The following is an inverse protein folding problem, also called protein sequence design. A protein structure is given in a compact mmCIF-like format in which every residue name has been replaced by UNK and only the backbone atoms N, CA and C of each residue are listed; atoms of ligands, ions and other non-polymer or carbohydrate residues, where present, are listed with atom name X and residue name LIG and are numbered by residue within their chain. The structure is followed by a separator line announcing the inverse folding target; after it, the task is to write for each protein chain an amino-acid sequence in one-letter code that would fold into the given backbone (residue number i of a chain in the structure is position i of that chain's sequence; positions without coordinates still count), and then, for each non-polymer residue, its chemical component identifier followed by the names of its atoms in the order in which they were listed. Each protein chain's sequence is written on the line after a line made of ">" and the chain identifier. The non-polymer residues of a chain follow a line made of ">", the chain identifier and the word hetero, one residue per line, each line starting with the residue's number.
data_IF_826675622853
#
_entry.id   IF_826675622853
#
_cell.length_a   1.000
_cell.length_b   1.000
_cell.length_c   1.000
_cell.angle_alpha   90.00
_cell.angle_beta   90.00
_cell.angle_gamma   90.00
#
_symmetry.space_group_name_H-M   'P 1'
#
loop_
_entity.id
_entity.type
_entity.pdbx_description
1 polymer ?
#
# COMPACT_ATOMS: atom_id res chain seq x y z
N UNK A 1 -12.87 -14.12 -12.45
CA UNK A 1 -12.42 -13.47 -10.96
C UNK A 1 -13.19 -12.58 -10.21
N UNK A 2 -13.23 -12.74 -9.23
CA UNK A 2 -14.07 -11.71 -8.45
C UNK A 2 -13.65 -10.30 -8.08
N UNK A 3 -14.31 -9.37 -8.13
CA UNK A 3 -14.13 -7.65 -8.28
C UNK A 3 -14.01 -7.52 -6.68
N UNK A 4 -13.48 -6.97 -6.50
CA UNK A 4 -12.90 -5.97 -5.10
C UNK A 4 -12.39 -4.81 -5.32
N UNK A 5 -13.53 -3.75 -4.79
CA UNK A 5 -12.67 -2.45 -4.64
C UNK A 5 -11.76 -1.91 -3.35
N UNK A 6 -11.14 -1.69 -3.08
CA UNK A 6 -10.37 -0.87 -1.80
C UNK A 6 -10.46 0.44 -1.95
N UNK A 7 -10.48 1.03 -1.24
CA UNK A 7 -9.96 2.78 -0.90
C UNK A 7 -9.12 2.81 0.42
N UNK A 8 -8.48 3.77 0.01
CA UNK A 8 -7.25 3.77 1.20
C UNK A 8 -7.20 5.20 1.51
N UNK A 9 -6.37 5.28 2.63
CA UNK A 9 -5.80 6.78 3.29
C UNK A 9 -5.25 6.38 4.42
N UNK A 10 -4.31 7.49 4.56
CA UNK A 10 -3.27 7.53 5.58
C UNK A 10 -2.93 8.68 5.57
N UNK A 11 -2.06 9.06 6.71
CA UNK A 11 -2.22 10.37 7.09
C UNK A 11 -1.06 10.32 8.30
N UNK A 12 -0.29 11.53 8.64
CA UNK A 12 0.65 11.72 9.69
C UNK A 12 0.38 13.06 10.21
N UNK A 13 0.83 13.09 11.25
CA UNK A 13 0.97 14.78 11.74
C UNK A 13 2.20 14.85 12.45
N UNK A 14 2.54 15.68 11.18
CA UNK A 14 4.23 15.99 11.16
C UNK A 14 4.99 14.83 10.09
N UNK A 15 5.72 14.60 10.44
CA UNK A 15 6.84 13.62 9.16
C UNK A 15 8.50 13.19 10.07
N UNK A 16 8.47 13.00 10.75
CA UNK A 16 7.81 11.68 11.54
C UNK A 16 6.60 11.97 12.47
N UNK A 17 6.01 11.59 12.88
CA UNK A 17 4.76 11.68 14.23
C UNK A 17 3.66 10.55 14.35
N UNK A 18 2.69 10.94 14.84
CA UNK A 18 1.80 10.02 15.29
C UNK A 18 1.11 10.28 13.32
N UNK A 19 0.70 9.22 13.59
CA UNK A 19 -0.28 8.34 11.89
C UNK A 19 -1.48 7.76 12.37
N UNK A 20 -2.27 7.37 11.48
CA UNK A 20 -3.18 6.44 11.23
C UNK A 20 -3.68 6.45 9.60
N UNK A 21 -4.23 5.56 9.50
CA UNK A 21 -4.81 4.65 7.95
C UNK A 21 -5.97 4.18 7.91
N UNK A 22 -6.94 4.54 7.44
CA UNK A 22 -8.06 3.77 6.61
C UNK A 22 -7.92 3.14 5.33
N UNK A 23 -9.06 1.85 5.50
CA UNK A 23 -9.07 1.04 4.40
C UNK A 23 -10.57 0.42 4.33
N UNK A 24 -11.37 1.10 3.45
CA UNK A 24 -12.44 0.09 3.06
C UNK A 24 -12.72 -0.53 1.70
N UNK A 25 -12.97 -1.88 2.51
CA UNK A 25 -13.31 -2.95 0.97
C UNK A 25 -14.79 -3.36 0.92
N UNK A 26 -14.88 -2.98 -0.55
CA UNK A 26 -15.79 -3.40 -0.81
C UNK A 26 -16.08 -4.60 -1.71
N UNK A 27 -16.79 -5.76 -1.82
CA UNK A 27 -17.00 -6.99 -2.51
C UNK A 27 -18.54 -7.26 -2.52
N UNK A 28 -19.07 -7.32 -3.87
CA UNK A 28 -20.84 -7.33 -3.86
C UNK A 28 -21.40 -6.21 -3.08
N UNK A 29 -22.48 -7.00 -2.36
CA UNK A 29 -23.22 -5.82 -1.65
C UNK A 29 -22.35 -5.59 -0.18
N UNK A 30 -21.16 -6.28 0.44
CA UNK A 30 -20.57 -6.42 1.32
C UNK A 30 -19.42 -5.01 1.45
N UNK A 31 -19.32 -4.74 3.03
CA UNK A 31 -18.77 -3.87 3.31
C UNK A 31 -17.80 -3.82 4.13
N UNK A 32 -16.16 -3.91 4.56
CA UNK A 32 -15.63 -3.66 5.45
C UNK A 32 -14.58 -2.51 5.83
N UNK A 33 -14.48 -2.30 7.02
CA UNK A 33 -13.51 -1.04 7.16
C UNK A 33 -12.52 -1.62 8.43
N UNK A 34 -11.68 -1.03 8.05
CA UNK A 34 -10.66 -1.67 9.11
C UNK A 34 -9.82 -0.31 9.06
N UNK A 35 -9.22 0.11 10.04
CA UNK A 35 -8.33 0.66 10.30
C UNK A 35 -6.90 0.97 11.48
N UNK A 36 -6.18 1.86 11.44
CA UNK A 36 -5.13 1.78 12.75
C UNK A 36 -4.36 2.82 12.89
N UNK A 37 -3.01 2.56 13.53
CA UNK A 37 -2.37 3.80 13.88
C UNK A 37 -0.90 3.82 14.24
N UNK A 38 0.09 4.65 14.12
CA UNK A 38 0.99 4.40 15.31
C UNK A 38 1.59 5.66 15.84
N UNK A 39 2.19 5.37 16.79
CA UNK A 39 2.97 6.71 17.57
C UNK A 39 4.15 7.63 16.53
N UNK A 40 4.40 6.86 16.04
CA UNK A 40 6.04 7.46 15.31
C UNK A 40 5.72 7.07 14.14
N UNK A 41 5.38 7.39 12.92
CA UNK A 41 5.41 7.03 12.00
C UNK A 41 5.82 8.69 10.78
N UNK A 42 4.96 7.94 9.07
CA UNK A 42 5.76 8.88 7.65
C UNK A 42 4.24 8.52 7.05
N UNK A 43 3.76 9.63 6.25
CA UNK A 43 2.75 9.85 5.85
C UNK A 43 2.84 8.36 4.79
N UNK A 44 4.16 8.13 4.31
CA UNK A 44 4.19 7.07 2.59
C UNK A 44 3.86 5.47 3.84
N UNK A 45 4.39 5.60 4.91
CA UNK A 45 4.59 4.17 5.92
C UNK A 45 2.88 3.75 5.97
N UNK A 46 2.14 5.25 6.08
CA UNK A 46 0.50 5.14 6.56
C UNK A 46 -0.19 4.78 5.25
N UNK A 47 0.35 5.49 4.53
CA UNK A 47 -0.53 4.85 2.94
C UNK A 47 -0.67 3.39 2.44
N UNK A 48 1.22 2.68 2.67
CA UNK A 48 1.18 1.80 1.79
C UNK A 48 0.55 0.74 3.37
N UNK A 49 0.28 1.15 4.56
CA UNK A 49 0.06 0.26 5.62
C UNK A 49 -1.38 -0.01 5.07
N UNK A 50 -1.91 1.05 4.55
CA UNK A 50 -3.32 0.64 4.56
C UNK A 50 -3.71 0.07 3.28
N UNK A 51 -3.03 0.28 2.74
CA UNK A 51 -3.16 -1.23 1.05
C UNK A 51 -2.98 -2.14 1.50
N UNK A 52 -1.72 -2.20 2.47
CA UNK A 52 -1.21 -3.74 2.68
C UNK A 52 -2.45 -4.34 3.44
N UNK A 53 -2.89 -3.68 4.63
CA UNK A 53 -3.67 -4.39 5.34
C UNK A 53 -4.91 -4.37 4.57
N UNK A 54 -5.71 -3.98 3.43
CA UNK A 54 -6.67 -4.13 2.90
C UNK A 54 -5.93 -5.57 2.01
N UNK A 55 -5.55 -5.88 1.38
CA UNK A 55 -5.12 -6.60 0.52
C UNK A 55 -4.94 -8.16 1.39
N UNK A 56 -4.83 -7.88 2.77
CA UNK A 56 -4.48 -8.84 4.09
C UNK A 56 -5.79 -9.62 3.78
N UNK A 57 -7.04 -8.77 3.80
CA UNK A 57 -8.41 -9.45 4.19
C UNK A 57 -8.78 -10.06 2.49
N UNK A 58 -8.11 -10.50 1.69
CA UNK A 58 -8.70 -11.27 0.61
C UNK A 58 -8.21 -12.82 0.91
N UNK A 59 -9.49 -13.52 0.65
CA UNK A 59 -8.97 -15.31 0.98
C UNK A 59 -8.65 -15.74 -0.21
N UNK A 60 -8.76 -15.29 -1.88
CA UNK A 60 -8.85 -15.98 -3.17
C UNK A 60 -8.44 -14.83 -3.55
N UNK A 61 -7.57 -15.37 -4.67
CA UNK A 61 -7.54 -14.30 -5.68
C UNK A 61 -8.75 -13.80 -6.23
N UNK A 62 -8.17 -12.20 -6.14
CA UNK A 62 -8.89 -11.09 -6.90
C UNK A 62 -8.91 -10.02 -7.67
N UNK A 63 -9.53 -9.80 -8.93
CA UNK A 63 -9.42 -8.63 -9.69
C UNK A 63 -9.54 -7.31 -8.55
N UNK A 64 -8.10 -6.53 -8.34
CA UNK A 64 -8.60 -5.34 -7.28
C UNK A 64 -8.62 -4.13 -8.18
N UNK A 65 -9.53 -3.21 -7.85
CA UNK A 65 -9.23 -2.69 -7.90
C UNK A 65 -9.21 -0.97 -6.96
N UNK A 66 -7.91 -1.09 -7.22
CA UNK A 66 -7.25 0.34 -6.14
C UNK A 66 -7.65 1.66 -5.99
N UNK A 67 -7.98 2.83 -5.18
CA UNK A 67 -8.42 4.06 -5.12
C UNK A 67 -7.27 4.84 -3.84
N UNK A 68 -6.94 5.22 -4.43
CA UNK A 68 -5.91 6.13 -3.48
C UNK A 68 -5.32 7.17 -3.68
N UNK A 69 -5.56 8.68 -2.88
CA UNK A 69 -5.35 9.95 -2.98
C UNK A 69 -3.37 9.93 -3.06
N UNK A 70 -3.18 9.00 -2.45
CA UNK A 70 -1.56 8.51 -2.32
C UNK A 70 -0.71 8.83 -4.09
N UNK A 71 0.04 10.12 -4.06
CA UNK A 71 0.70 10.04 -5.12
C UNK A 71 1.83 9.26 -5.29
N UNK A 72 2.98 8.82 -3.97
CA UNK A 72 3.80 7.75 -3.78
C UNK A 72 3.20 6.50 -4.07
N UNK A 73 1.98 5.76 -3.23
CA UNK A 73 1.32 4.58 -4.07
C UNK A 73 1.10 4.41 -5.18
N UNK A 74 0.37 5.55 -5.87
CA UNK A 74 -0.08 5.44 -7.01
C UNK A 74 0.94 5.73 -8.40
N UNK A 75 1.64 6.61 -8.23
CA UNK A 75 3.05 6.90 -9.14
C UNK A 75 4.02 5.47 -9.41
N UNK A 76 4.47 4.50 -8.20
CA UNK A 76 4.87 3.50 -7.83
C UNK A 76 4.61 2.46 -9.21
N UNK A 77 2.95 2.11 -8.87
CA UNK A 77 2.85 1.22 -10.28
C UNK A 77 2.55 1.63 -11.44
N UNK A 78 1.49 2.77 -11.28
CA UNK A 78 1.63 3.39 -12.62
C UNK A 78 3.42 3.48 -13.50
N UNK A 79 4.01 4.49 -13.04
CA UNK A 79 5.38 4.50 -13.21
C UNK A 79 6.34 3.44 -13.42
N UNK A 80 6.18 2.58 -12.76
CA UNK A 80 7.26 1.04 -13.46
C UNK A 80 8.06 1.20 -11.55
N UNK A 81 7.89 2.16 -10.77
CA UNK A 81 9.14 2.57 -10.03
C UNK A 81 9.37 0.26 -9.13
N UNK A 82 8.15 0.29 -9.48
CA UNK A 82 8.40 -1.27 -8.53
C UNK A 82 9.30 -2.23 -9.43
N UNK A 83 8.95 -2.15 -10.63
CA UNK A 83 9.53 -2.80 -11.64
C UNK A 83 11.53 -3.06 -11.80
N UNK A 84 11.37 -1.56 -11.72
CA UNK A 84 13.11 -0.62 -11.36
C UNK A 84 13.60 -1.31 -10.42
N UNK A 85 13.06 -1.09 -9.38
CA UNK A 85 13.54 -1.68 -7.67
C UNK A 85 13.68 -3.31 -7.58
N UNK A 86 13.21 -3.90 -8.18
CA UNK A 86 13.35 -5.28 -8.65
C UNK A 86 14.45 -5.45 -9.26
N UNK A 87 14.37 -4.93 -10.19
CA UNK A 87 15.45 -4.81 -11.42
C UNK A 87 17.22 -4.93 -10.37
N UNK A 88 17.19 -3.73 -9.94
CA UNK A 88 18.27 -3.06 -9.52
C UNK A 88 18.31 -3.77 -8.10
N UNK A 89 17.83 -4.54 -7.60
CA UNK A 89 18.02 -5.16 -6.00
C UNK A 89 17.77 -4.27 -4.88
N UNK A 90 16.76 -3.60 -5.45
CA UNK A 90 15.63 -2.48 -4.26
C UNK A 90 16.80 -1.55 -4.21
N UNK A 91 17.40 -1.19 -4.76
CA UNK A 91 18.38 0.21 -4.87
C UNK A 91 17.75 1.30 -5.38
N UNK A 92 18.27 2.65 -4.65
CA UNK A 92 18.02 3.60 -5.72
C UNK A 92 19.39 3.79 -7.04
N UNK A 93 19.22 4.86 -7.60
CA UNK A 93 20.64 5.24 -8.70
C UNK A 93 21.41 5.69 -8.50
N UNK A 94 21.28 5.91 -6.97
CA UNK A 94 22.51 6.35 -5.84
C UNK A 94 23.14 5.30 -5.10
N UNK A 95 22.87 3.86 -5.53
CA UNK A 95 22.89 2.63 -5.10
C UNK A 95 22.23 2.58 -3.41
N UNK A 96 21.32 3.45 -2.94
CA UNK A 96 20.80 3.22 -1.69
C UNK A 96 19.91 2.60 -2.01
N UNK A 97 19.49 1.47 -0.13
CA UNK A 97 18.39 0.91 -0.18
C UNK A 97 16.97 1.62 -0.85
N UNK A 98 16.12 1.36 -1.36
CA UNK A 98 14.67 1.61 -1.57
C UNK A 98 13.72 2.09 -0.39
N UNK A 99 13.39 3.48 0.18
CA UNK A 99 12.89 3.87 1.26
C UNK A 99 11.69 2.63 1.10
N UNK A 100 11.29 2.24 2.64
CA UNK A 100 10.32 1.40 2.96
C UNK A 100 10.09 0.19 2.07
N UNK A 101 11.48 -0.33 1.78
CA UNK A 101 11.82 -1.27 0.76
C UNK A 101 10.96 -2.54 1.51
N UNK A 102 10.88 -3.01 2.45
CA UNK A 102 10.08 -4.08 3.25
C UNK A 102 8.63 -4.34 2.94
N UNK A 103 8.08 -2.98 3.10
CA UNK A 103 6.52 -2.81 3.12
C UNK A 103 6.33 -2.52 1.62
N UNK A 104 7.08 -2.28 0.65
CA UNK A 104 6.92 -2.74 -0.82
C UNK A 104 6.71 -4.29 -1.24
N UNK A 105 7.68 -4.59 -0.46
CA UNK A 105 8.00 -5.97 -0.89
C UNK A 105 6.48 -7.21 -0.17
N UNK A 106 6.55 -6.51 1.06
CA UNK A 106 5.07 -7.34 1.45
C UNK A 106 4.09 -7.19 0.18
N UNK A 107 3.94 -5.86 -0.02
CA UNK A 107 2.76 -5.70 -0.75
C UNK A 107 2.94 -6.01 -2.11
N UNK A 108 4.29 -6.24 -2.72
CA UNK A 108 4.42 -7.19 -4.40
C UNK A 108 3.80 -8.28 -3.57
N UNK A 109 4.12 -9.33 -2.78
CA UNK A 109 4.34 -10.67 -2.52
C UNK A 109 2.50 -10.40 -2.36
N UNK A 110 1.70 -10.07 -1.95
CA UNK A 110 0.28 -9.99 -1.73
C UNK A 110 -0.60 -10.13 -3.30
N UNK A 111 -0.07 -9.07 -3.85
CA UNK A 111 -0.26 -8.67 -5.57
C UNK A 111 -0.01 -10.08 -6.46
N UNK A 112 0.87 -10.87 -5.92
CA UNK A 112 0.88 -12.24 -6.62
C UNK A 112 0.12 -13.17 -6.66
N UNK A 113 -1.01 -13.27 -5.60
CA UNK A 113 -1.91 -13.91 -5.31
C UNK A 113 -3.05 -13.46 -5.88
#
# INVERSE_FOLDING_TARGET
>A
MEEVIIYTDGACSGNPGPGGWGTILMYKDNKKEISGGLKNTTNNVMELTAVIEGLKLLKFPCNVHLYSDSAYVVNAFNQNWIKNWVKNNWKTSDKKEVKNKELWQELLSLTKT
#
